data_IF_051440645096
#
_entry.id   IF_051440645096
#
_cell.length_a   1.000
_cell.length_b   1.000
_cell.length_c   1.000
_cell.angle_alpha   90.00
_cell.angle_beta   90.00
_cell.angle_gamma   90.00
#
_symmetry.space_group_name_H-M   'P 1'
#
loop_
_entity.id
_entity.type
_entity.pdbx_description
1 polymer ?
#
# COMPACT_ATOMS: atom_id res chain seq x y z
N UNK A 1 -20.58 -7.36 0.00
CA UNK A 1 -20.01 -8.55 1.09
C UNK A 1 -20.79 -8.61 2.60
N UNK A 2 -21.15 -9.65 2.75
CA UNK A 2 -22.29 -10.14 3.78
C UNK A 2 -21.22 -10.43 5.40
N UNK A 3 -22.13 -9.97 6.36
CA UNK A 3 -21.72 -10.74 7.73
C UNK A 3 -21.41 -12.19 7.59
N UNK A 4 -22.62 -13.26 7.24
CA UNK A 4 -22.47 -14.03 7.23
C UNK A 4 -21.10 -14.97 6.19
N UNK A 5 -20.72 -14.33 5.54
CA UNK A 5 -19.16 -14.62 4.29
C UNK A 5 -18.16 -13.81 5.63
N UNK A 6 -18.04 -13.14 6.37
CA UNK A 6 -17.33 -12.85 6.83
C UNK A 6 -17.00 -13.92 7.93
N UNK A 7 -17.94 -13.98 8.73
CA UNK A 7 -17.95 -15.01 9.70
C UNK A 7 -17.25 -16.35 9.19
N UNK A 8 -17.52 -16.93 8.28
CA UNK A 8 -17.46 -17.82 6.86
C UNK A 8 -15.42 -18.09 6.80
N UNK A 9 -15.31 -16.92 6.81
CA UNK A 9 -13.15 -16.44 6.75
C UNK A 9 -12.79 -16.50 8.02
N UNK A 10 -13.24 -16.22 9.17
CA UNK A 10 -12.89 -15.83 10.38
C UNK A 10 -13.07 -17.48 10.94
N UNK A 11 -14.10 -18.24 11.05
CA UNK A 11 -14.25 -19.54 11.32
C UNK A 11 -12.83 -20.42 10.61
N UNK A 12 -12.39 -19.60 9.62
CA UNK A 12 -11.33 -20.90 9.21
C UNK A 12 -10.07 -20.00 9.47
N UNK A 13 -9.82 -19.05 10.15
CA UNK A 13 -8.48 -18.19 10.84
C UNK A 13 -7.82 -17.31 9.40
N UNK A 14 -9.12 -16.55 8.28
CA UNK A 14 -8.78 -15.89 7.32
C UNK A 14 -9.10 -14.38 7.48
N UNK A 15 -8.69 -13.57 7.35
CA UNK A 15 -8.64 -12.39 7.72
C UNK A 15 -9.05 -11.07 6.19
N UNK A 16 -10.10 -11.03 5.82
CA UNK A 16 -10.46 -10.09 4.59
C UNK A 16 -10.17 -8.90 4.30
N UNK A 17 -9.90 -8.68 3.54
CA UNK A 17 -9.08 -7.13 3.44
C UNK A 17 -9.24 -6.79 2.11
N UNK A 18 -10.04 -5.37 1.44
CA UNK A 18 -9.84 -5.12 0.55
C UNK A 18 -8.57 -4.46 -0.44
N UNK A 19 -8.35 -5.18 -1.17
CA UNK A 19 -6.96 -4.76 -1.44
C UNK A 19 -7.05 -4.67 -3.27
N UNK A 20 -6.42 -3.64 -3.63
CA UNK A 20 -6.05 -3.07 -4.74
C UNK A 20 -3.88 -3.46 -5.17
N UNK A 21 -4.34 -4.45 -6.30
CA UNK A 21 -3.21 -4.99 -6.65
C UNK A 21 -2.75 -4.60 -8.38
N UNK A 22 -2.03 -4.84 -8.63
CA UNK A 22 -0.60 -4.05 -9.64
C UNK A 22 0.18 -5.01 -9.75
N UNK A 23 0.16 -6.06 -11.15
CA UNK A 23 1.03 -6.81 -11.52
C UNK A 23 1.93 -6.66 -13.17
N UNK A 24 2.46 -6.52 -13.18
CA UNK A 24 3.09 -6.97 -14.59
C UNK A 24 3.18 -8.33 -14.73
N UNK A 25 2.40 -9.03 -16.29
CA UNK A 25 2.46 -10.10 -16.63
C UNK A 25 3.13 -10.11 -18.42
N UNK A 26 3.44 -10.81 -19.16
CA UNK A 26 3.89 -10.64 -20.08
C UNK A 26 3.85 -9.37 -21.10
N UNK A 27 4.60 -8.40 -20.16
CA UNK A 27 4.50 -6.85 -20.86
C UNK A 27 3.53 -6.40 -20.68
N UNK A 28 2.42 -7.05 -19.96
CA UNK A 28 0.89 -6.16 -19.78
C UNK A 28 1.02 -5.36 -18.08
N UNK A 29 0.39 -4.43 -17.62
CA UNK A 29 0.06 -4.05 -16.22
C UNK A 29 -1.50 -4.48 -15.99
N UNK A 30 -1.60 -5.39 -15.35
CA UNK A 30 -2.80 -5.68 -15.26
C UNK A 30 -3.10 -5.32 -13.60
N UNK A 31 -4.29 -4.55 -13.67
CA UNK A 31 -4.75 -3.89 -12.07
C UNK A 31 -6.16 -3.98 -11.58
N UNK A 32 -6.23 -4.05 -10.67
CA UNK A 32 -7.97 -5.12 -9.56
C UNK A 32 -7.98 -4.56 -8.49
N UNK A 33 -8.71 -4.33 -8.08
CA UNK A 33 -9.51 -4.30 -6.77
C UNK A 33 -10.18 -5.28 -6.53
N UNK A 34 -10.46 -5.98 -5.04
CA UNK A 34 -10.96 -7.05 -4.60
C UNK A 34 -10.81 -7.26 -3.48
N UNK A 35 -11.70 -8.01 -2.76
CA UNK A 35 -11.57 -8.46 -1.46
C UNK A 35 -10.87 -9.95 -1.79
N UNK A 36 -9.56 -9.92 -0.95
CA UNK A 36 -8.59 -10.88 -0.60
C UNK A 36 -8.39 -11.37 0.56
N UNK A 37 -8.72 -12.57 0.92
CA UNK A 37 -8.70 -13.27 2.57
C UNK A 37 -6.63 -13.59 2.64
N UNK A 38 -7.02 -13.16 3.98
CA UNK A 38 -5.29 -13.59 4.30
C UNK A 38 -5.50 -14.52 5.75
N UNK A 39 -4.18 -15.35 5.75
CA UNK A 39 -4.00 -16.11 7.16
C UNK A 39 -4.06 -15.37 8.51
N UNK A 40 -4.22 -15.17 8.84
CA UNK A 40 -3.65 -14.53 10.47
C UNK A 40 -2.10 -14.42 10.82
N UNK A 41 -1.28 -15.31 9.85
CA UNK A 41 0.29 -15.03 10.35
C UNK A 41 1.01 -13.84 9.01
N UNK A 42 -0.02 -13.50 7.73
CA UNK A 42 0.37 -12.18 6.73
C UNK A 42 0.30 -11.52 7.85
N UNK A 43 1.25 -10.16 7.10
CA UNK A 43 1.37 -9.05 7.68
C UNK A 43 -0.01 -8.21 7.47
N UNK A 44 -0.73 -8.64 6.18
CA UNK A 44 -2.49 -7.78 5.89
C UNK A 44 -3.03 -8.50 6.53
N UNK A 45 -2.90 -9.55 7.32
CA UNK A 45 -4.24 -9.52 8.22
C UNK A 45 -3.93 -8.97 9.51
N UNK A 46 -2.95 -7.73 9.71
CA UNK A 46 -2.72 -7.45 10.76
C UNK A 46 -2.72 -5.77 10.78
N UNK A 47 -3.19 -5.68 9.51
CA UNK A 47 -3.21 -4.11 9.13
C UNK A 47 -4.55 -4.02 9.56
N UNK A 48 -4.90 -2.95 10.74
CA UNK A 48 -6.32 -2.65 11.47
C UNK A 48 -6.65 -1.49 11.25
N UNK A 49 -7.99 -1.27 12.12
CA UNK A 49 -8.39 -0.08 11.77
C UNK A 49 -8.12 0.97 10.47
N UNK A 50 -7.60 2.38 10.84
CA UNK A 50 -7.62 2.98 9.04
C UNK A 50 -5.57 2.70 8.77
N UNK A 51 -5.11 2.41 9.47
CA UNK A 51 -3.76 1.42 9.20
C UNK A 51 -3.91 1.04 7.61
N UNK A 52 -2.80 1.71 6.86
CA UNK A 52 -2.67 1.24 5.05
C UNK A 52 -1.20 0.17 5.27
N UNK A 53 -1.01 -0.41 4.11
CA UNK A 53 -0.22 -1.10 3.84
C UNK A 53 -0.40 -1.03 2.20
N UNK A 54 1.90 -1.41 1.94
CA UNK A 54 1.89 -2.17 0.73
C UNK A 54 2.91 -2.87 0.40
N UNK A 55 2.13 -3.74 0.01
CA UNK A 55 3.58 -5.23 -0.33
C UNK A 55 4.21 -5.01 -2.02
N UNK A 56 5.32 -4.79 -2.12
CA UNK A 56 6.02 -4.60 -3.56
C UNK A 56 7.15 -5.77 -3.21
N UNK A 57 7.01 -6.76 -4.50
CA UNK A 57 7.05 -7.53 -4.53
C UNK A 57 8.10 -7.79 -6.44
N UNK A 58 9.45 -7.45 -5.95
CA UNK A 58 10.62 -6.96 -7.44
C UNK A 58 11.58 -8.42 -7.11
N UNK A 59 12.35 -8.98 -8.40
CA UNK A 59 13.31 -9.19 -8.97
C UNK A 59 14.27 -8.97 -7.95
N UNK A 60 14.69 -7.91 -7.58
CA UNK A 60 15.93 -7.63 -6.54
C UNK A 60 15.97 -7.11 -5.99
N UNK A 61 14.73 -6.83 -5.12
CA UNK A 61 14.48 -6.52 -3.47
C UNK A 61 13.64 -8.18 -2.63
N UNK A 62 13.25 -8.88 -3.39
CA UNK A 62 12.21 -9.55 -3.01
C UNK A 62 10.83 -8.87 -2.35
N UNK A 63 10.43 -9.37 -1.59
CA UNK A 63 9.39 -8.75 -0.86
C UNK A 63 9.44 -7.71 0.08
N UNK A 64 8.73 -6.52 0.15
CA UNK A 64 8.44 -5.69 0.85
C UNK A 64 7.42 -5.23 1.46
N UNK A 65 7.38 -4.89 2.60
CA UNK A 65 5.96 -4.52 2.74
C UNK A 65 6.70 -3.19 3.65
N UNK A 66 5.92 -2.33 3.41
CA UNK A 66 5.60 -1.23 4.47
C UNK A 66 4.47 -1.03 5.11
N UNK A 67 4.10 -0.68 6.34
CA UNK A 67 2.90 -0.50 7.12
C UNK A 67 2.86 0.92 7.92
N UNK A 68 1.88 1.53 7.62
CA UNK A 68 1.80 3.05 8.12
C UNK A 68 0.04 3.01 8.66
N UNK A 69 0.39 3.89 9.75
CA UNK A 69 -0.72 4.33 10.67
C UNK A 69 -0.82 5.88 10.86
N UNK A 70 -0.27 6.52 10.30
CA UNK A 70 -0.33 8.35 11.40
C UNK A 70 -1.55 8.78 11.35
N UNK A 71 -1.66 9.73 12.35
CA UNK A 71 -2.63 10.67 12.48
C UNK A 71 -3.20 11.56 11.06
N UNK A 72 -4.61 11.37 10.55
CA UNK A 72 -4.92 11.93 9.74
C UNK A 72 -5.68 13.60 10.16
N UNK A 73 -5.61 14.41 9.93
CA UNK A 73 -5.28 14.84 7.95
C UNK A 73 -3.67 14.91 8.42
N UNK A 74 -3.08 15.34 9.48
CA UNK A 74 -1.88 15.62 9.36
C UNK A 74 -0.23 14.56 8.73
N UNK A 75 -0.52 13.56 8.81
CA UNK A 75 0.57 12.39 7.79
C UNK A 75 0.37 12.74 6.69
N UNK A 76 -1.04 13.24 5.91
CA UNK A 76 -1.05 13.56 4.39
C UNK A 76 -0.49 14.84 4.42
N UNK A 77 -0.59 15.87 5.44
CA UNK A 77 0.10 17.26 4.98
C UNK A 77 1.58 16.77 4.91
N UNK A 78 2.21 16.40 5.88
CA UNK A 78 3.58 16.10 6.29
C UNK A 78 3.84 15.42 4.47
N UNK A 79 3.58 14.11 4.04
CA UNK A 79 3.99 13.62 3.03
C UNK A 79 3.55 14.98 1.79
N UNK A 80 2.90 15.85 1.56
CA UNK A 80 2.51 16.78 0.95
C UNK A 80 3.95 17.63 0.74
N UNK A 81 4.00 17.88 2.13
CA UNK A 81 4.91 19.20 2.01
C UNK A 81 6.84 18.53 1.95
N UNK A 82 6.98 16.79 2.44
CA UNK A 82 8.00 16.56 1.63
C UNK A 82 7.95 16.39 0.30
N UNK A 83 7.02 16.43 -0.69
CA UNK A 83 6.81 16.41 -1.98
C UNK A 83 7.49 17.92 -2.89
N UNK A 84 6.50 18.88 -1.94
CA UNK A 84 7.10 19.94 -2.41
C UNK A 84 8.27 20.86 -1.98
N UNK A 85 9.02 20.20 -0.66
CA UNK A 85 10.58 20.07 -0.81
C UNK A 85 11.30 19.54 -1.85
N UNK A 86 10.97 18.08 -2.35
CA UNK A 86 11.16 18.06 -3.32
C UNK A 86 11.02 18.38 -4.87
N UNK A 87 10.24 19.16 -5.41
CA UNK A 87 9.86 20.01 -6.04
C UNK A 87 10.80 21.25 -6.46
N UNK A 88 11.15 22.17 -4.79
CA UNK A 88 12.06 22.90 -4.63
C UNK A 88 13.25 22.93 -5.00
N UNK A 89 14.03 21.72 -4.50
CA UNK A 89 15.17 21.46 -4.89
C UNK A 89 15.63 21.00 -5.88
N UNK A 90 14.39 20.02 -6.79
CA UNK A 90 14.42 19.33 -8.29
C UNK A 90 14.57 20.95 -9.25
N UNK A 91 13.94 22.05 -9.15
CA UNK A 91 14.35 23.15 -9.69
C UNK A 91 15.04 23.93 -9.33
N UNK A 92 15.47 24.24 -7.74
CA UNK A 92 16.79 24.88 -8.00
C UNK A 92 18.55 24.59 -8.43
N UNK A 93 18.19 23.07 -8.57
CA UNK A 93 19.20 22.19 -9.74
C UNK A 93 19.89 22.92 -11.02
N UNK A 94 18.90 23.49 -11.57
CA UNK A 94 18.66 24.35 -13.33
C UNK A 94 20.40 24.84 -13.09
N UNK A 95 21.36 23.91 -13.84
CA UNK A 95 22.66 25.29 -14.07
C UNK A 95 22.54 26.09 -14.70
N UNK A 96 23.05 27.37 -13.76
CA UNK A 96 23.17 28.68 -14.30
C UNK A 96 24.03 28.32 -15.43
N UNK A 97 23.47 28.40 -16.32
CA UNK A 97 23.88 28.45 -17.93
C UNK A 97 24.38 29.87 -17.80
N UNK A 98 26.11 30.00 -17.54
CA UNK A 98 26.79 31.45 -17.60
C UNK A 98 28.11 31.01 -18.23
#
# INVERSE_FOLDING_TARGET
>A
ITAQRIEAWQARGLVPRLVGSLSSRDGAIRASVGIKTYPLSDPFAQVNGKNKAIRISSDAMGETIAIGGGAEPLATAAAALKDFEHILQARGRSPLLY
#
